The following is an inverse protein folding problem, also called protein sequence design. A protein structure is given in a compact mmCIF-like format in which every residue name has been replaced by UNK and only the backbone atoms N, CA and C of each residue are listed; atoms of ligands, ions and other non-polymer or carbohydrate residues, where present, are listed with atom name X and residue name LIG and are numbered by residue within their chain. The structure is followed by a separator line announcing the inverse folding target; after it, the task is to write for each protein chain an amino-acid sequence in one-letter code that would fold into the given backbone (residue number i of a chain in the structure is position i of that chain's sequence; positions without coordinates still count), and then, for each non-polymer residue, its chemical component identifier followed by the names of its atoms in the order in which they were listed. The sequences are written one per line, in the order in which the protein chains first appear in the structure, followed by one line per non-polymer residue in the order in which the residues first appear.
data_IF_638273909925
#
_entry.id   IF_638273909925
#
_cell.length_a   1.000
_cell.length_b   1.000
_cell.length_c   1.000
_cell.angle_alpha   90.00
_cell.angle_beta   90.00
_cell.angle_gamma   90.00
#
_symmetry.space_group_name_H-M   'P 1'
#
loop_
_entity.id
_entity.type
_entity.pdbx_description
1 polymer ?
#
# COMPACT_ATOMS: atom_id res chain seq x y z
N UNK A 1 -4.07 1.89 -12.04
CA UNK A 1 -4.68 2.17 -10.96
C UNK A 1 -6.17 2.00 -11.51
N UNK A 2 -7.01 2.66 -11.88
CA UNK A 2 -8.33 2.18 -12.30
C UNK A 2 -8.80 0.56 -12.10
N UNK A 3 -7.91 -0.30 -12.80
CA UNK A 3 -8.59 -0.93 -12.83
C UNK A 3 -8.28 -2.03 -11.81
N UNK A 4 -7.27 -1.46 -10.68
CA UNK A 4 -7.18 -2.40 -9.57
C UNK A 4 -7.91 -2.25 -8.21
N UNK A 5 -8.05 -0.98 -8.93
CA UNK A 5 -9.41 0.14 -7.67
C UNK A 5 -10.99 -0.91 -7.88
N UNK A 6 -11.07 -1.24 -9.36
CA UNK A 6 -12.46 -2.09 -10.06
C UNK A 6 -12.29 -3.54 -9.33
N UNK A 7 -11.14 -4.09 -9.58
CA UNK A 7 -10.80 -5.38 -8.90
C UNK A 7 -11.26 -5.28 -7.64
N UNK A 8 -10.53 -4.46 -6.71
CA UNK A 8 -10.67 -4.97 -5.27
C UNK A 8 -11.87 -4.04 -4.64
N UNK A 9 -12.88 -3.17 -5.53
CA UNK A 9 -14.57 -3.15 -5.64
C UNK A 9 -15.34 -4.61 -5.87
N UNK A 10 -15.13 -5.37 -6.78
CA UNK A 10 -15.87 -6.29 -7.04
C UNK A 10 -15.33 -7.79 -5.95
N UNK A 11 -13.87 -7.70 -5.51
CA UNK A 11 -13.79 -8.27 -4.26
C UNK A 11 -14.83 -8.26 -2.87
N UNK A 12 -14.80 -6.51 -2.53
CA UNK A 12 -15.68 -5.97 -1.45
C UNK A 12 -17.19 -6.25 -1.65
N UNK A 13 -17.93 -6.08 -3.02
CA UNK A 13 -19.27 -6.32 -3.38
C UNK A 13 -18.85 -8.26 -3.26
N UNK A 14 -18.54 -8.89 -3.40
CA UNK A 14 -18.27 -10.51 -2.90
C UNK A 14 -18.63 -10.24 -1.69
N UNK A 15 -17.39 -9.67 -0.67
CA UNK A 15 -17.39 -10.19 0.96
C UNK A 15 -18.79 -9.71 1.61
N UNK A 16 -19.36 -8.34 0.49
CA UNK A 16 -20.61 -7.86 1.63
C UNK A 16 -21.48 -8.86 1.50
N UNK A 17 -21.79 -9.60 0.02
CA UNK A 17 -22.94 -10.83 0.10
C UNK A 17 -22.70 -12.15 0.94
N UNK A 18 -21.52 -12.48 0.94
CA UNK A 18 -20.93 -13.72 2.00
C UNK A 18 -21.55 -13.25 3.40
N UNK A 19 -21.37 -12.01 4.54
CA UNK A 19 -21.44 -12.19 5.57
C UNK A 19 -23.07 -11.80 5.76
N UNK A 20 -24.10 -11.88 4.60
CA UNK A 20 -25.53 -12.21 4.61
C UNK A 20 -25.49 -13.19 4.73
N UNK A 21 -25.25 -14.46 4.57
CA UNK A 21 -25.39 -15.57 4.43
C UNK A 21 -24.54 -16.40 5.96
N UNK A 22 -24.26 -15.77 6.54
CA UNK A 22 -23.99 -15.71 7.93
C UNK A 22 -23.00 -16.86 8.86
N UNK A 23 -22.76 -17.69 7.67
CA UNK A 23 -21.92 -19.20 8.78
C UNK A 23 -20.45 -19.24 8.02
N UNK A 24 -20.28 -19.05 6.96
CA UNK A 24 -19.14 -19.27 6.17
C UNK A 24 -18.03 -17.90 6.16
N UNK A 25 -18.93 -16.69 6.39
CA UNK A 25 -18.70 -15.20 6.93
C UNK A 25 -17.00 -15.04 7.13
N UNK A 26 -16.77 -15.46 8.31
CA UNK A 26 -15.61 -15.28 9.50
C UNK A 26 -14.38 -15.84 8.31
N UNK A 27 -14.26 -16.89 7.98
CA UNK A 27 -13.52 -17.82 6.99
C UNK A 27 -13.29 -17.15 5.22
N UNK A 28 -14.33 -16.46 5.11
CA UNK A 28 -13.82 -15.36 3.61
C UNK A 28 -13.34 -14.51 3.85
N UNK A 29 -13.95 -13.85 5.14
CA UNK A 29 -13.12 -12.63 5.55
C UNK A 29 -11.75 -12.40 5.79
N UNK A 30 -11.33 -13.53 6.63
CA UNK A 30 -10.19 -13.46 6.70
C UNK A 30 -9.11 -13.52 5.77
N UNK A 31 -9.85 -14.78 4.27
CA UNK A 31 -8.91 -15.01 2.83
C UNK A 31 -9.09 -13.93 2.20
N UNK A 32 -9.90 -12.90 2.22
CA UNK A 32 -10.55 -11.72 1.46
C UNK A 32 -9.16 -10.47 1.81
N UNK A 33 -9.00 -10.74 3.06
CA UNK A 33 -8.53 -9.71 4.23
C UNK A 33 -6.61 -9.97 3.91
N UNK A 34 -6.62 -11.17 3.63
CA UNK A 34 -4.83 -11.66 3.47
C UNK A 34 -4.65 -11.01 1.93
N UNK A 35 -5.37 -11.62 0.64
CA UNK A 35 -5.69 -11.51 -0.42
C UNK A 35 -5.20 -9.89 -0.55
N UNK A 36 -5.71 -8.95 0.24
CA UNK A 36 -5.90 -7.84 -0.33
C UNK A 36 -4.29 -6.96 0.08
N UNK A 37 -3.78 -7.87 1.65
CA UNK A 37 -2.61 -7.38 2.05
C UNK A 37 -1.55 -8.09 1.38
N UNK A 38 -1.67 -8.86 0.48
CA UNK A 38 -0.43 -8.91 -0.78
C UNK A 38 -1.02 -8.69 -1.71
N UNK A 39 -1.64 -8.91 -2.47
CA UNK A 39 -2.30 -8.18 -4.13
C UNK A 39 -1.95 -6.89 -4.39
N UNK A 40 -2.88 -6.25 -2.95
CA UNK A 40 -2.87 -4.63 -3.30
C UNK A 40 -1.36 -4.08 -3.65
N UNK A 41 -0.27 -4.70 -2.54
CA UNK A 41 0.80 -3.92 -2.25
C UNK A 41 2.01 -4.96 -3.56
N UNK A 42 1.90 -5.68 -3.87
CA UNK A 42 2.46 -6.75 -5.02
C UNK A 42 1.95 -5.58 -6.61
N UNK A 43 1.06 -5.67 -6.90
CA UNK A 43 0.45 -4.84 -7.65
C UNK A 43 0.97 -3.40 -7.76
N UNK A 44 0.53 -2.61 -6.92
CA UNK A 44 0.90 -1.15 -6.46
C UNK A 44 2.47 -0.99 -7.01
N UNK A 45 3.37 -1.53 -6.03
CA UNK A 45 4.84 -1.90 -6.18
C UNK A 45 5.01 -2.00 -7.59
N UNK A 46 4.82 -3.32 -8.02
CA UNK A 46 5.09 -3.48 -9.35
C UNK A 46 4.78 -2.84 -10.63
N UNK A 47 3.79 -1.56 -10.66
CA UNK A 47 3.56 -0.40 -11.34
C UNK A 47 3.87 0.95 -10.85
N UNK A 48 4.29 1.05 -9.65
CA UNK A 48 5.15 2.19 -9.48
C UNK A 48 6.61 2.19 -9.11
N UNK A 49 7.57 1.34 -8.05
CA UNK A 49 8.52 1.18 -8.34
C UNK A 49 8.92 0.63 -9.34
N UNK A 50 8.49 -0.27 -10.05
CA UNK A 50 8.70 -1.32 -11.26
C UNK A 50 8.98 -0.88 -12.31
N UNK A 51 7.73 -0.16 -12.70
CA UNK A 51 7.86 0.81 -13.70
C UNK A 51 7.82 1.90 -14.15
N UNK A 52 7.07 3.34 -13.34
CA UNK A 52 6.89 4.10 -13.25
C UNK A 52 8.31 4.73 -13.10
N UNK A 53 8.67 4.81 -11.50
CA UNK A 53 9.87 5.36 -10.81
C UNK A 53 11.09 5.24 -11.70
N UNK A 54 11.31 4.39 -11.80
CA UNK A 54 12.98 4.26 -12.65
C UNK A 54 12.57 4.88 -14.27
N UNK A 55 12.01 4.91 -14.95
CA UNK A 55 11.81 5.38 -16.15
C UNK A 55 11.60 6.97 -16.06
N UNK A 56 11.10 7.50 -14.65
CA UNK A 56 10.83 9.16 -14.36
C UNK A 56 12.38 9.36 -14.09
N UNK A 57 12.85 8.87 -13.14
CA UNK A 57 14.17 9.30 -12.15
C UNK A 57 15.16 7.85 -12.69
N UNK A 58 16.43 8.40 -13.05
CA UNK A 58 17.86 7.82 -12.82
C UNK A 58 18.22 7.37 -11.58
N UNK A 59 18.26 6.24 -11.46
CA UNK A 59 18.98 5.57 -9.80
C UNK A 59 20.40 6.53 -9.69
N UNK A 60 20.41 7.94 -9.75
CA UNK A 60 21.59 8.05 -9.98
C UNK A 60 21.98 8.64 -8.19
N UNK A 61 20.68 8.86 -7.46
CA UNK A 61 21.66 9.23 -6.13
C UNK A 61 20.10 8.69 -4.84
N UNK A 62 20.31 7.90 -3.95
CA UNK A 62 19.46 7.27 -2.89
C UNK A 62 18.71 8.55 -2.68
N UNK A 63 18.82 9.76 -2.15
CA UNK A 63 17.92 10.40 -1.63
C UNK A 63 16.91 11.30 -2.19
N UNK A 64 17.47 11.36 -3.58
CA UNK A 64 16.60 11.91 -4.34
C UNK A 64 15.20 11.33 -5.03
N UNK A 65 16.23 9.82 -5.12
CA UNK A 65 15.77 8.80 -5.95
C UNK A 65 14.03 8.63 -4.68
N UNK A 66 14.76 8.39 -3.36
CA UNK A 66 13.60 8.08 -2.33
C UNK A 66 12.02 9.92 -2.29
N UNK A 67 12.99 10.94 -2.34
CA UNK A 67 12.32 11.92 -2.13
C UNK A 67 11.07 11.78 -3.31
N UNK A 68 11.24 11.74 -4.34
CA UNK A 68 10.95 11.79 -5.53
C UNK A 68 9.94 11.06 -5.47
N UNK A 69 10.12 9.29 -5.43
CA UNK A 69 9.40 8.49 -5.28
C UNK A 69 8.12 8.72 -4.24
N UNK A 70 8.08 9.31 -2.38
CA UNK A 70 7.35 9.78 -2.33
C UNK A 70 6.84 10.89 -2.81
N UNK A 71 7.26 11.83 -3.15
CA UNK A 71 6.49 12.72 -3.71
C UNK A 71 5.37 12.50 -5.10
N UNK A 72 5.80 11.89 -5.55
CA UNK A 72 5.31 10.57 -6.95
C UNK A 72 4.10 10.42 -6.30
N UNK A 73 4.13 9.26 -5.64
CA UNK A 73 3.39 8.35 -4.99
C UNK A 73 2.13 9.11 -4.10
N UNK A 74 2.28 9.98 -3.33
CA UNK A 74 1.46 11.27 -3.36
C UNK A 74 0.93 12.24 -3.71
N UNK A 75 1.26 12.33 -5.34
CA UNK A 75 0.71 12.91 -5.77
C UNK A 75 -0.23 11.91 -6.80
N UNK A 76 0.30 10.42 -7.13
CA UNK A 76 -0.45 9.48 -7.66
C UNK A 76 -1.74 9.62 -7.21
N UNK A 77 -1.57 9.18 -5.40
CA UNK A 77 -2.95 8.88 -4.81
C UNK A 77 -3.75 9.90 -4.84
N UNK A 78 -3.57 11.41 -5.02
CA UNK A 78 -4.41 12.87 -5.00
C UNK A 78 -4.53 12.80 -3.59
N UNK A 79 -3.64 12.43 -2.65
CA UNK A 79 -3.91 12.54 -0.92
C UNK A 79 -2.34 12.69 -0.59
N UNK A 80 -2.19 13.97 -0.08
CA UNK A 80 -1.30 14.91 0.31
C UNK A 80 -1.01 14.54 2.14
N UNK A 81 -0.88 13.19 1.92
CA UNK A 81 -0.49 12.99 3.78
C UNK A 81 0.57 13.02 3.91
N UNK A 82 1.76 12.66 4.78
CA UNK A 82 2.69 11.90 5.47
C UNK A 82 3.28 10.72 5.15
N UNK A 83 2.54 9.55 5.69
CA UNK A 83 2.51 8.58 5.29
C UNK A 83 2.68 8.11 3.85
N UNK A 84 1.78 8.39 2.77
CA UNK A 84 1.71 8.42 1.36
C UNK A 84 3.06 8.77 0.75
N UNK A 85 3.70 9.70 1.69
CA UNK A 85 4.71 10.40 1.39
C UNK A 85 5.78 9.60 1.42
N UNK A 86 6.06 8.99 2.94
CA UNK A 86 6.85 8.40 3.72
C UNK A 86 7.25 6.60 3.04
N UNK A 87 5.82 5.86 2.65
CA UNK A 87 5.62 4.83 2.00
C UNK A 87 6.28 4.95 0.79
N UNK A 88 6.01 5.77 -0.07
CA UNK A 88 6.57 6.29 -1.13
C UNK A 88 8.41 6.27 -1.62
N UNK A 89 8.49 7.38 -0.36
CA UNK A 89 10.46 7.37 -0.03
C UNK A 89 11.14 6.07 0.30
N UNK A 90 10.10 5.59 1.18
CA UNK A 90 10.69 4.31 1.74
C UNK A 90 10.87 2.92 1.02
N UNK A 91 9.80 3.00 0.07
CA UNK A 91 9.60 1.79 -0.70
C UNK A 91 10.45 1.81 -2.32
N UNK A 92 10.46 3.49 -2.62
CA UNK A 92 11.87 3.87 -3.38
C UNK A 92 13.03 3.74 -2.99
N UNK A 93 13.16 3.94 -2.03
CA UNK A 93 14.51 3.40 -1.42
C UNK A 93 15.12 2.20 -1.13
N UNK A 94 14.12 1.28 -0.67
CA UNK A 94 14.53 -0.15 -0.46
C UNK A 94 14.85 -0.47 -2.44
N UNK A 95 14.06 -0.59 -3.12
CA UNK A 95 14.15 -0.53 -4.60
C UNK A 95 15.15 -0.21 -4.90
N UNK A 96 15.90 1.50 -4.42
CA UNK A 96 17.14 1.93 -5.05
C UNK A 96 18.05 0.88 -4.32
N UNK A 97 18.16 0.77 -3.15
CA UNK A 97 19.45 0.07 -2.47
C UNK A 97 19.30 -1.95 -3.18
N UNK A 98 17.75 -2.59 -3.14
CA UNK A 98 17.88 -3.77 -3.10
C UNK A 98 18.03 -3.87 -4.72
N UNK A 99 17.61 -3.07 -5.69
CA UNK A 99 17.04 -4.06 -7.08
C UNK A 99 16.07 -4.61 -7.23
N UNK A 100 15.25 -5.07 -6.35
CA UNK A 100 14.08 -5.91 -5.78
C UNK A 100 12.72 -5.17 -5.12
N UNK A 101 11.69 -5.80 -6.72
CA UNK A 101 10.12 -5.24 -5.93
C UNK A 101 10.12 -5.93 -4.86
N UNK A 102 10.39 -7.21 -4.51
CA UNK A 102 10.30 -7.86 -3.33
C UNK A 102 10.35 -6.94 -1.95
N UNK A 103 11.65 -6.02 -1.95
CA UNK A 103 10.93 -5.67 -0.30
C UNK A 103 10.92 -4.67 -0.59
N UNK A 104 10.16 -4.05 -1.31
CA UNK A 104 9.34 -2.42 -1.62
C UNK A 104 7.87 -3.27 -1.20
N UNK A 105 7.67 -4.42 -2.11
CA UNK A 105 6.40 -5.10 -1.49
C UNK A 105 6.08 -5.36 -0.38
N UNK A 106 6.80 -6.21 0.62
CA UNK A 106 6.85 -6.65 2.05
C UNK A 106 6.78 -5.95 2.71
N UNK A 107 7.41 -4.62 2.89
CA UNK A 107 7.19 -3.35 3.40
C UNK A 107 6.33 -2.78 3.26
N UNK A 108 5.71 -2.55 1.54
CA UNK A 108 4.09 -2.19 1.41
C UNK A 108 3.14 -2.60 2.25
N UNK A 109 3.04 -4.24 2.74
CA UNK A 109 2.15 -5.38 3.12
C UNK A 109 2.12 -4.70 4.70
N UNK A 110 3.96 -5.41 4.77
CA UNK A 110 3.86 -4.64 6.60
C UNK A 110 3.21 -3.55 6.75
N UNK A 111 3.43 -2.10 6.00
CA UNK A 111 2.79 -1.17 6.58
C UNK A 111 1.34 -1.35 6.48
N UNK A 112 0.36 -1.92 5.73
CA UNK A 112 -1.07 -1.92 5.66
C UNK A 112 -1.62 -3.00 6.93
N UNK A 113 -0.93 -3.69 7.30
CA UNK A 113 -0.64 -4.57 8.53
C UNK A 113 -0.38 -3.50 9.79
N UNK A 114 0.13 -2.83 9.41
CA UNK A 114 0.79 -2.03 10.83
C UNK A 114 -0.53 -1.09 11.05
N UNK A 115 -0.69 -0.25 10.00
CA UNK A 115 -1.98 0.93 10.08
C UNK A 115 -3.17 -0.01 10.53
N UNK A 116 -3.37 -1.54 10.23
CA UNK A 116 -4.79 -1.79 10.68
C UNK A 116 -4.58 -2.22 12.06
N UNK A 117 -3.02 -2.63 12.45
CA UNK A 117 -2.94 -3.40 13.37
C UNK A 117 -2.97 -1.79 14.99
N UNK A 118 -2.98 -0.58 14.55
CA UNK A 118 -2.69 0.89 14.87
C UNK A 118 -4.00 0.85 14.92
N UNK A 119 -4.50 0.94 14.17
CA UNK A 119 -6.02 0.87 14.60
C UNK A 119 -7.12 0.73 15.24
N UNK A 120 -6.64 -1.02 15.37
CA UNK A 120 -7.51 -1.68 16.48
C UNK A 120 -6.95 -1.65 18.21
N UNK A 121 -5.61 -1.44 18.10
CA UNK A 121 -4.83 -1.48 19.33
C UNK A 121 -4.73 -0.15 19.83
N UNK A 122 -4.58 1.27 19.31
CA UNK A 122 -4.48 2.66 19.98
C UNK A 122 -5.58 3.23 19.41
N UNK A 123 -6.66 3.26 20.75
CA UNK A 123 -8.19 4.43 20.46
C UNK A 123 -7.66 5.75 20.59
N UNK A 124 -6.22 5.97 21.11
CA UNK A 124 -5.76 7.49 21.52
C UNK A 124 -4.37 8.21 20.87
N UNK A 125 -3.91 7.06 19.89
CA UNK A 125 -3.08 8.22 18.97
C UNK A 125 -3.33 8.50 17.44
N UNK A 126 -4.78 8.49 17.62
CA UNK A 126 -5.88 9.07 16.52
C UNK A 126 -5.37 10.51 16.09
N UNK A 127 -4.51 11.35 16.93
CA UNK A 127 -4.23 12.80 15.92
C UNK A 127 -2.45 12.30 15.12
N UNK A 128 -1.57 11.43 15.81
CA UNK A 128 -0.39 10.95 14.82
C UNK A 128 -0.84 10.17 13.91
N UNK A 129 -1.66 9.37 13.94
CA UNK A 129 -2.69 8.32 12.81
C UNK A 129 -3.00 9.01 12.08
N UNK A 130 -3.91 10.24 11.97
CA UNK A 130 -4.20 11.41 11.08
C UNK A 130 -3.28 11.94 10.11
N UNK A 131 -2.10 12.17 10.68
CA UNK A 131 -0.71 12.97 10.26
C UNK A 131 -0.10 12.14 9.43
N UNK A 132 -0.55 10.45 9.66
CA UNK A 132 0.92 9.56 8.97
C UNK A 132 -0.64 8.64 7.60
N UNK A 133 -1.93 8.79 7.33
CA UNK A 133 -2.78 8.05 6.75
C UNK A 133 -3.74 9.47 6.28
#
# INVERSE_FOLDING_TARGET
MYFVCLLLEGMNVEYSRSIQNGGEAESYSMITMWVRIILEPLLFQTFFTGMILPRLIRKTNLFAFSYVGGILLAMGTFQFNLGIFLLGAVTAGLFYRQDSLLASTVFHANAIVAGKLLETTFLNAVPILILLF
#
